data_IF_830953717664
#
_entry.id   IF_830953717664
#
_cell.length_a   1.000
_cell.length_b   1.000
_cell.length_c   1.000
_cell.angle_alpha   90.00
_cell.angle_beta   90.00
_cell.angle_gamma   90.00
#
_symmetry.space_group_name_H-M   'P 1'
#
loop_
_entity.id
_entity.type
_entity.pdbx_description
1 polymer ?
#
# COMPACT_ATOMS: atom_id res chain seq x y z
N UNK A 1 -1.71 10.99 -8.59
CA UNK A 1 -1.38 10.21 -9.46
C UNK A 1 -0.30 9.84 -9.59
N UNK A 2 0.81 10.00 -9.12
CA UNK A 2 2.42 10.21 -9.12
C UNK A 2 2.39 8.71 -8.47
N UNK A 3 1.84 8.45 -7.10
CA UNK A 3 2.56 7.58 -6.15
C UNK A 3 1.22 6.87 -6.10
N UNK A 4 -0.14 6.71 -6.29
CA UNK A 4 -1.38 6.49 -6.33
C UNK A 4 -1.77 5.12 -6.86
N UNK A 5 -1.58 4.18 -6.70
CA UNK A 5 -1.81 2.89 -7.90
C UNK A 5 -2.86 3.05 -8.24
N UNK A 6 -3.40 3.04 -10.02
CA UNK A 6 -5.12 2.82 -9.88
C UNK A 6 -5.99 2.13 -9.19
N UNK A 7 -6.95 2.66 -9.21
CA UNK A 7 -8.08 1.32 -8.48
C UNK A 7 -8.34 0.19 -9.55
N UNK A 8 -8.00 0.35 -10.88
CA UNK A 8 -8.00 -1.13 -11.64
C UNK A 8 -7.18 -1.74 -11.26
N UNK A 9 -5.99 -1.41 -11.34
CA UNK A 9 -4.75 -2.32 -11.15
C UNK A 9 -5.16 -3.17 -9.57
N UNK A 10 -5.44 -2.53 -8.84
CA UNK A 10 -5.48 -3.00 -6.96
C UNK A 10 -6.78 -4.04 -7.30
N UNK A 11 -8.13 -3.13 -7.60
CA UNK A 11 -8.87 -3.67 -8.01
C UNK A 11 -9.04 -5.80 -8.89
N UNK A 12 -8.37 -5.38 -9.93
CA UNK A 12 -8.28 -6.72 -10.44
C UNK A 12 -7.45 -7.82 -9.66
N UNK A 13 -5.75 -7.15 -8.86
CA UNK A 13 -5.30 -7.78 -8.36
C UNK A 13 -5.87 -8.52 -7.33
N UNK A 14 -6.51 -7.81 -6.38
CA UNK A 14 -6.97 -8.37 -5.03
C UNK A 14 -8.43 -9.56 -5.28
N UNK A 15 -9.04 -8.74 -6.66
CA UNK A 15 -10.10 -9.62 -6.83
C UNK A 15 -10.19 -11.21 -7.05
N UNK A 16 -9.21 -11.46 -7.59
CA UNK A 16 -8.42 -12.77 -8.40
C UNK A 16 -8.09 -13.82 -6.80
N UNK A 17 -7.73 -12.93 -5.76
CA UNK A 17 -7.17 -13.69 -4.55
C UNK A 17 -8.22 -14.05 -3.43
N UNK A 18 -9.47 -13.26 -3.71
CA UNK A 18 -10.55 -12.93 -2.77
C UNK A 18 -10.84 -14.28 -2.27
N UNK A 19 -11.07 -14.82 -1.46
CA UNK A 19 -11.00 -16.61 -0.56
C UNK A 19 -11.15 -16.44 0.96
N UNK A 20 -12.03 -17.81 1.37
CA UNK A 20 -12.04 -17.45 2.89
C UNK A 20 -10.70 -17.78 3.45
N UNK A 21 -10.66 -16.58 4.15
CA UNK A 21 -9.39 -16.77 5.30
C UNK A 21 -8.77 -15.48 4.36
N UNK A 22 -8.97 -14.82 3.38
CA UNK A 22 -8.15 -13.43 2.94
C UNK A 22 -9.50 -12.21 3.39
N UNK A 23 -9.35 -11.42 4.23
CA UNK A 23 -9.97 -10.33 4.51
C UNK A 23 -9.01 -8.97 3.73
N UNK A 24 -9.59 -8.19 3.41
CA UNK A 24 -9.16 -7.11 2.81
C UNK A 24 -9.76 -5.38 3.11
N UNK A 25 -8.57 -5.15 3.84
CA UNK A 25 -8.95 -3.86 4.64
C UNK A 25 -8.47 -2.83 3.57
N UNK A 26 -9.68 -1.61 3.46
CA UNK A 26 -9.23 -0.86 2.66
C UNK A 26 -9.25 0.65 3.56
N UNK A 27 -7.70 1.09 3.54
CA UNK A 27 -7.74 2.58 3.94
C UNK A 27 -8.33 4.14 3.31
N UNK A 28 -8.66 4.99 4.16
CA UNK A 28 -9.20 5.78 3.61
C UNK A 28 -8.04 6.90 2.57
N UNK A 29 -8.35 7.10 1.18
CA UNK A 29 -7.77 7.88 0.47
C UNK A 29 -7.51 9.35 0.80
N UNK A 30 -6.76 10.13 1.08
CA UNK A 30 -6.53 11.70 1.64
C UNK A 30 -6.49 12.31 0.79
N UNK A 31 -5.85 12.63 -0.54
CA UNK A 31 -5.70 12.74 -1.71
C UNK A 31 -6.83 12.66 -3.02
N UNK A 32 -8.04 11.72 -2.44
CA UNK A 32 -9.09 11.57 -3.33
C UNK A 32 -10.15 10.66 -2.96
N UNK A 33 -10.88 11.28 -1.98
CA UNK A 33 -12.00 10.85 -1.18
C UNK A 33 -12.88 9.41 -1.98
N UNK A 34 -12.77 9.22 -2.92
CA UNK A 34 -13.70 8.38 -3.80
C UNK A 34 -12.75 7.48 -4.56
N UNK A 35 -11.20 7.40 -4.32
CA UNK A 35 -10.58 6.36 -4.63
C UNK A 35 -10.75 4.65 -3.77
N UNK A 36 -11.10 5.20 -2.28
CA UNK A 36 -11.21 4.31 -1.71
C UNK A 36 -12.61 3.50 -1.61
N UNK A 37 -13.62 4.29 -2.42
CA UNK A 37 -14.92 4.11 -2.33
C UNK A 37 -15.40 2.92 -3.81
N UNK A 38 -14.63 3.39 -4.88
CA UNK A 38 -14.30 3.26 -6.03
C UNK A 38 -13.65 1.16 -5.95
N UNK A 39 -12.31 1.10 -4.95
CA UNK A 39 -12.37 0.02 -4.62
C UNK A 39 -12.67 -0.79 -4.01
N UNK A 40 -13.68 -0.28 -3.03
CA UNK A 40 -15.02 -1.12 -2.22
C UNK A 40 -15.57 -1.46 -3.19
N UNK A 41 -16.06 -0.70 -4.19
CA UNK A 41 -17.55 -1.27 -4.71
C UNK A 41 -17.07 -2.01 -5.97
N UNK A 42 -15.87 -2.05 -6.61
CA UNK A 42 -15.12 -2.99 -7.43
C UNK A 42 -15.02 -4.67 -6.66
N UNK A 43 -14.31 -4.41 -5.39
CA UNK A 43 -13.90 -5.55 -4.72
C UNK A 43 -15.35 -6.36 -3.79
N UNK A 44 -16.13 -6.11 -3.17
CA UNK A 44 -17.06 -5.89 -2.64
C UNK A 44 -18.47 -6.40 -4.03
N UNK A 45 -18.21 -6.05 -4.49
CA UNK A 45 -18.83 -6.79 -6.28
C UNK A 45 -18.63 -8.41 -6.03
N UNK A 46 -17.90 -8.73 -5.56
CA UNK A 46 -17.32 -10.03 -5.65
C UNK A 46 -17.54 -11.05 -4.10
N UNK A 47 -17.37 -10.06 -3.23
CA UNK A 47 -17.24 -10.92 -2.07
C UNK A 47 -17.41 -9.70 -0.59
N UNK A 48 -18.73 -9.20 -0.60
CA UNK A 48 -18.77 -8.23 0.55
C UNK A 48 -18.69 -8.34 1.82
N UNK A 49 -18.46 -9.49 2.37
CA UNK A 49 -18.28 -9.96 3.58
C UNK A 49 -16.93 -10.34 3.54
N UNK A 50 -16.25 -10.18 2.97
CA UNK A 50 -14.61 -10.01 3.27
C UNK A 50 -13.66 -8.68 2.64
N UNK A 51 -14.67 -7.97 2.51
CA UNK A 51 -13.80 -5.94 2.40
C UNK A 51 -14.34 -5.11 2.95
N UNK A 52 -13.75 -4.57 3.92
CA UNK A 52 -14.09 -3.35 4.38
C UNK A 52 -13.63 -2.15 3.78
N UNK A 53 -14.04 -1.05 4.33
CA UNK A 53 -13.63 0.17 3.76
C UNK A 53 -13.64 0.78 4.64
N UNK A 54 -12.58 1.60 5.50
CA UNK A 54 -12.52 2.55 6.67
C UNK A 54 -12.95 4.21 6.53
N UNK A 55 -13.90 4.50 7.02
CA UNK A 55 -14.09 5.52 7.45
C UNK A 55 -12.91 6.91 7.06
N UNK A 56 -12.95 7.64 6.32
CA UNK A 56 -12.94 8.81 5.91
C UNK A 56 -12.55 9.73 7.25
N UNK A 57 -13.82 9.87 7.92
CA UNK A 57 -14.19 10.98 8.57
C UNK A 57 -15.02 10.25 9.69
N UNK A 58 -14.29 10.14 11.24
CA UNK A 58 -13.30 10.92 11.22
C UNK A 58 -12.08 10.30 11.04
N UNK A 59 -10.75 11.08 10.92
CA UNK A 59 -9.82 11.02 10.12
C UNK A 59 -9.11 9.49 11.62
N UNK A 60 -8.77 8.47 11.57
CA UNK A 60 -7.63 7.50 12.11
C UNK A 60 -6.73 8.26 12.53
N UNK A 61 -6.13 8.57 13.81
CA UNK A 61 -4.96 8.88 13.94
C UNK A 61 -3.86 8.64 13.59
N UNK A 62 -2.63 8.59 13.94
CA UNK A 62 -1.35 8.04 13.29
C UNK A 62 -0.59 7.16 14.42
N UNK A 63 -1.54 6.92 15.80
CA UNK A 63 -1.54 5.99 16.50
C UNK A 63 -2.87 4.51 16.16
N UNK A 64 -3.54 4.95 15.81
CA UNK A 64 -4.59 4.24 15.52
C UNK A 64 -4.66 3.36 14.15
N UNK A 65 -3.52 4.06 13.19
CA UNK A 65 -2.98 3.64 11.45
C UNK A 65 -2.15 2.58 12.13
N UNK A 66 -1.10 3.15 12.83
CA UNK A 66 0.16 2.05 13.57
C UNK A 66 -0.34 1.09 13.84
N UNK A 67 -1.97 0.72 15.02
CA UNK A 67 -2.07 -0.32 15.52
C UNK A 67 -2.79 -1.48 14.56
N UNK A 68 -3.74 -0.81 13.66
CA UNK A 68 -4.15 -1.39 12.80
C UNK A 68 -3.15 -2.06 11.96
N UNK A 69 -1.83 -1.36 11.49
CA UNK A 69 -1.12 -2.22 10.48
C UNK A 69 0.19 -3.16 11.37
N UNK A 70 -0.52 -3.04 12.60
CA UNK A 70 0.82 -4.31 13.22
C UNK A 70 0.21 -5.34 13.37
N UNK A 71 -1.66 -5.14 13.39
CA UNK A 71 -2.47 -6.51 13.15
C UNK A 71 -3.17 -7.02 12.09
N UNK A 72 -1.75 -6.53 10.70
CA UNK A 72 -2.16 -6.88 9.29
C UNK A 72 -0.95 -7.93 9.23
N UNK A 73 -1.58 -8.78 7.92
CA UNK A 73 -0.22 -9.90 7.53
C UNK A 73 0.34 -9.30 6.55
N UNK A 74 -0.32 -8.55 5.63
CA UNK A 74 0.18 -7.62 4.63
C UNK A 74 -0.48 -6.38 4.34
N UNK A 75 0.57 -5.54 3.83
CA UNK A 75 0.16 -4.26 3.26
C UNK A 75 0.55 -4.47 2.02
N UNK A 76 -0.60 -3.80 0.61
CA UNK A 76 -0.27 -3.48 -0.43
C UNK A 76 -0.54 -1.58 -0.28
N UNK A 77 0.31 -1.00 -1.15
CA UNK A 77 0.47 0.31 -0.81
C UNK A 77 1.80 0.91 -1.64
N UNK A 78 0.95 1.91 -2.25
CA UNK A 78 2.43 2.85 -3.22
C UNK A 78 3.26 3.99 -2.47
N UNK A 79 4.20 4.50 -2.50
CA UNK A 79 4.99 5.41 -2.20
C UNK A 79 4.07 6.43 -1.47
N UNK A 80 3.81 6.59 -0.21
CA UNK A 80 2.78 7.36 1.02
C UNK A 80 3.36 6.68 2.35
N UNK A 81 2.78 8.08 2.84
CA UNK A 81 3.15 7.67 4.30
C UNK A 81 2.72 6.84 5.18
N UNK A 82 1.70 6.41 4.99
CA UNK A 82 1.77 4.97 5.25
C UNK A 82 2.69 3.34 4.68
N UNK A 83 3.55 3.45 4.18
CA UNK A 83 4.01 3.01 3.29
C UNK A 83 5.47 2.83 4.49
N UNK A 84 5.98 4.50 4.75
CA UNK A 84 6.76 4.41 5.51
C UNK A 84 6.34 4.24 7.34
N UNK A 85 5.36 4.59 7.49
CA UNK A 85 4.73 3.98 8.94
C UNK A 85 5.03 2.14 9.06
N UNK A 86 4.33 1.72 7.95
CA UNK A 86 4.26 0.52 8.41
C UNK A 86 6.41 -0.57 8.04
N UNK A 87 6.95 0.26 7.12
CA UNK A 87 8.41 0.16 7.31
C UNK A 87 8.93 0.61 8.55
N UNK A 88 8.79 1.45 9.38
CA UNK A 88 9.26 1.86 10.75
C UNK A 88 9.48 0.33 11.45
N UNK A 89 10.81 0.26 12.30
CA UNK A 89 10.94 -0.68 13.14
C UNK A 89 10.70 0.07 14.59
N UNK A 90 9.66 -0.94 15.03
CA UNK A 90 9.25 -0.78 16.44
C UNK A 90 10.47 -0.60 17.39
N UNK A 91 10.48 -0.07 18.37
CA UNK A 91 11.42 -0.53 19.87
C UNK A 91 11.16 -0.39 20.72
N UNK A 92 11.79 -0.78 21.64
CA UNK A 92 11.29 -0.83 23.22
C UNK A 92 12.41 0.61 24.04
N UNK A 93 12.14 1.22 24.88
CA UNK A 93 13.26 1.74 25.10
C UNK A 93 13.70 1.11 26.01
N UNK A 94 15.00 1.45 25.96
CA UNK A 94 16.27 0.43 27.31
C UNK A 94 15.34 0.60 28.34
N UNK A 95 14.67 1.32 28.82
CA UNK A 95 14.52 1.15 30.33
C UNK A 95 13.32 0.65 30.50
N UNK A 96 12.41 0.69 29.85
CA UNK A 96 11.08 -0.23 29.70
C UNK A 96 11.37 -1.58 30.36
N UNK A 97 10.58 -1.78 31.44
CA UNK A 97 10.43 -3.56 31.71
C UNK A 97 9.66 -4.07 31.00
N UNK A 98 9.39 -4.27 29.86
CA UNK A 98 9.11 -5.18 29.27
C UNK A 98 9.74 -5.83 28.60
N UNK A 99 9.84 -7.33 28.98
CA UNK A 99 11.29 -8.30 28.34
C UNK A 99 10.28 -8.87 27.21
N UNK A 100 9.37 -7.93 26.33
CA UNK A 100 8.35 -8.21 24.94
C UNK A 100 9.63 -7.99 23.95
N UNK A 101 9.13 -9.58 22.71
CA UNK A 101 9.95 -8.92 21.29
C UNK A 101 8.40 -8.62 20.81
N UNK A 102 8.94 -7.49 19.95
CA UNK A 102 8.18 -6.56 19.22
C UNK A 102 7.55 -7.21 17.66
N UNK A 103 6.63 -7.49 17.82
CA UNK A 103 5.50 -8.04 16.48
C UNK A 103 6.46 -6.64 14.93
N UNK A 104 7.02 -7.30 14.32
CA UNK A 104 7.62 -6.90 13.40
C UNK A 104 7.58 -7.35 11.97
N UNK A 105 6.09 -7.86 12.10
CA UNK A 105 5.89 -9.54 10.74
C UNK A 105 5.35 -8.98 9.35
N UNK A 106 4.80 -7.69 9.53
CA UNK A 106 3.98 -7.07 8.23
C UNK A 106 4.81 -6.97 7.34
N UNK A 107 4.32 -7.59 6.45
CA UNK A 107 4.74 -7.72 4.82
C UNK A 107 4.41 -6.57 3.97
N UNK A 108 4.81 -5.92 2.95
CA UNK A 108 4.82 -4.76 2.32
C UNK A 108 5.30 -5.24 1.33
N UNK A 109 3.89 -4.77 -0.02
CA UNK A 109 4.18 -5.03 -1.51
C UNK A 109 4.28 -3.03 -1.76
N UNK A 110 5.21 -2.80 -2.14
CA UNK A 110 5.33 -1.12 -2.20
C UNK A 110 4.88 -0.87 -4.12
N UNK A 111 3.90 -0.23 -4.42
CA UNK A 111 3.98 -0.29 -5.97
C UNK A 111 4.41 1.12 -6.16
N UNK A 112 5.48 1.47 -7.02
CA UNK A 112 5.88 2.98 -7.55
C UNK A 112 5.96 2.84 -8.94
N UNK A 113 5.19 4.42 -9.27
CA UNK A 113 4.50 4.97 -10.73
C UNK A 113 5.88 5.50 -10.72
N UNK A 114 5.89 6.91 -10.82
CA UNK A 114 6.94 7.95 -10.85
C UNK A 114 7.75 8.22 -10.10
N UNK A 115 7.87 8.12 -9.00
CA UNK A 115 8.69 8.32 -7.56
C UNK A 115 10.11 6.80 -7.66
N UNK A 116 11.11 7.68 -7.68
CA UNK A 116 12.61 6.08 -7.21
C UNK A 116 12.05 5.37 -6.61
N UNK A 117 11.72 4.25 -6.34
CA UNK A 117 12.07 3.17 -4.83
C UNK A 117 13.44 3.14 -4.85
N UNK A 118 14.48 3.61 -4.99
CA UNK A 118 15.44 3.73 -4.73
C UNK A 118 16.02 4.62 -3.45
N UNK A 119 14.98 5.75 -3.81
CA UNK A 119 15.16 7.27 -2.76
C UNK A 119 14.04 6.69 -1.97
N UNK A 120 12.87 6.37 -2.30
CA UNK A 120 11.65 6.52 -1.21
C UNK A 120 11.50 4.88 -0.56
N UNK A 121 11.77 3.82 -1.42
CA UNK A 121 11.40 2.20 -1.49
C UNK A 121 12.44 1.64 -0.08
N UNK A 122 11.97 1.04 0.72
CA UNK A 122 12.48 -0.08 1.93
C UNK A 122 12.85 -1.78 1.17
N UNK A 123 13.92 -1.41 0.05
CA UNK A 123 14.56 -3.11 -0.51
C UNK A 123 14.44 -4.37 0.51
N UNK A 124 14.93 -3.77 2.10
CA UNK A 124 15.30 -4.84 3.05
C UNK A 124 14.01 -5.16 3.65
N UNK A 125 12.89 -4.54 3.21
CA UNK A 125 11.42 -4.72 4.22
C UNK A 125 10.14 -4.51 3.07
N UNK A 126 10.36 -4.74 2.25
CA UNK A 126 9.02 -4.69 1.06
C UNK A 126 9.56 -5.56 -0.05
N UNK A 127 8.58 -5.71 -0.79
CA UNK A 127 8.45 -5.98 -2.06
C UNK A 127 8.30 -5.03 -3.33
N UNK A 128 9.16 -4.80 -3.89
CA UNK A 128 8.51 -3.34 -5.18
C UNK A 128 8.36 -4.01 -6.18
N UNK A 129 7.60 -3.63 -6.59
CA UNK A 129 6.67 -4.00 -8.29
C UNK A 129 6.91 -2.18 -8.63
N UNK A 130 7.13 -2.14 -9.95
CA UNK A 130 7.24 -1.01 -10.73
C UNK A 130 8.40 -0.10 -11.34
N UNK A 131 9.23 -0.74 -10.87
CA UNK A 131 10.79 -0.48 -11.02
C UNK A 131 11.08 -0.45 -12.81
N UNK A 132 12.13 1.21 -12.91
CA UNK A 132 12.84 0.91 -13.91
C UNK A 132 11.61 2.13 -15.24
N UNK A 133 10.72 2.56 -14.86
CA UNK A 133 10.03 3.81 -15.23
C UNK A 133 10.87 4.78 -15.45
N UNK A 134 10.91 5.55 -17.29
CA UNK A 134 11.75 6.59 -17.55
C UNK A 134 11.64 8.18 -15.93
N UNK A 135 10.88 8.14 -15.80
CA UNK A 135 10.34 9.31 -15.30
C UNK A 135 10.79 9.24 -13.25
N UNK A 136 10.89 8.09 -13.29
CA UNK A 136 11.29 7.69 -11.53
C UNK A 136 13.26 8.26 -12.00
N UNK A 137 13.97 8.52 -13.09
CA UNK A 137 15.04 8.95 -13.20
C UNK A 137 15.03 10.59 -13.12
N UNK A 138 13.99 11.23 -13.03
CA UNK A 138 13.43 12.86 -13.02
C UNK A 138 13.14 13.35 -11.82
N UNK A 139 11.87 11.98 -10.76
CA UNK A 139 12.09 12.39 -9.43
C UNK A 139 13.29 12.10 -8.47
N UNK A 140 13.56 13.35 -7.76
CA UNK A 140 13.96 13.32 -7.27
C UNK A 140 13.50 13.92 -5.93
N UNK A 141 14.35 13.60 -4.56
CA UNK A 141 13.60 14.66 -3.18
C UNK A 141 14.15 15.76 -3.40
N UNK A 142 12.61 16.61 -3.02
CA UNK A 142 12.99 18.12 -2.86
C UNK A 142 11.54 18.47 -3.86
N UNK A 143 11.80 17.94 -5.31
CA UNK A 143 10.62 18.23 -6.38
C UNK A 143 9.70 17.94 -5.53
N UNK A 144 8.67 18.64 -5.93
CA UNK A 144 7.01 18.35 -5.26
C UNK A 144 6.66 17.57 -6.27
N UNK A 145 6.29 16.46 -5.82
CA UNK A 145 5.54 15.52 -6.33
C UNK A 145 3.82 15.49 -6.82
N UNK A 146 3.13 16.42 -6.03
CA UNK A 146 1.89 16.43 -5.67
C UNK A 146 1.53 17.60 -7.11
N UNK A 147 2.54 18.31 -7.62
CA UNK A 147 2.42 18.96 -8.74
C UNK A 147 2.47 18.50 -10.36
N UNK A 148 3.03 17.38 -10.29
CA UNK A 148 3.26 16.51 -11.61
C UNK A 148 1.88 15.52 -11.97
N UNK A 149 1.12 16.26 -12.76
CA UNK A 149 0.52 15.53 -13.39
C UNK A 149 0.15 15.52 -14.79
N UNK A 150 0.99 14.41 -15.50
CA UNK A 150 0.89 14.51 -16.84
C UNK A 150 -0.50 14.39 -17.18
N UNK A 151 -1.47 15.46 -17.66
CA UNK A 151 -2.70 14.82 -17.72
C UNK A 151 -2.87 13.67 -18.49
N UNK A 152 -3.49 12.65 -18.11
CA UNK A 152 -4.41 11.13 -18.65
C UNK A 152 -2.70 10.02 -18.41
N UNK A 153 -1.99 10.30 -17.97
CA UNK A 153 -0.93 9.64 -17.73
C UNK A 153 -1.19 8.36 -16.74
N UNK A 154 -0.98 7.09 -17.23
CA UNK A 154 -1.02 6.08 -15.68
C UNK A 154 0.30 5.94 -15.83
N UNK A 155 0.92 6.06 -14.79
CA UNK A 155 2.31 6.19 -14.06
C UNK A 155 2.77 4.71 -13.55
N UNK A 156 1.27 3.50 -13.79
CA UNK A 156 1.36 2.38 -12.96
C UNK A 156 1.38 1.28 -13.92
N UNK A 157 0.86 1.86 -15.53
CA UNK A 157 0.93 0.96 -16.74
C UNK A 157 1.95 -0.29 -16.78
N UNK A 158 2.93 -0.01 -16.31
CA UNK A 158 4.05 -0.83 -16.30
C UNK A 158 4.64 -2.03 -15.48
N UNK A 159 3.30 -2.17 -14.31
CA UNK A 159 2.90 -2.72 -13.41
C UNK A 159 1.70 -3.73 -13.62
N UNK A 160 2.02 -5.03 -14.25
CA UNK A 160 1.01 -6.24 -14.51
C UNK A 160 0.19 -6.28 -13.85
N UNK A 161 -1.11 -6.35 -13.45
CA UNK A 161 -1.88 -6.80 -12.48
C UNK A 161 -1.83 -8.16 -12.40
N UNK A 162 -1.32 -8.87 -12.94
CA UNK A 162 -0.84 -10.47 -12.46
C UNK A 162 0.34 -10.64 -11.46
N UNK A 163 1.83 -9.59 -11.69
CA UNK A 163 2.72 -9.72 -11.20
C UNK A 163 2.30 -9.01 -9.30
N UNK A 164 1.32 -8.16 -9.70
CA UNK A 164 0.78 -8.11 -8.54
C UNK A 164 -0.22 -8.66 -7.56
N UNK A 165 -1.11 -9.85 -8.26
CA UNK A 165 -1.64 -10.96 -7.93
C UNK A 165 -0.50 -11.55 -7.06
N UNK A 166 0.35 -12.38 -8.22
CA UNK A 166 1.30 -13.62 -8.11
C UNK A 166 1.93 -13.38 -6.83
N UNK A 167 2.56 -11.90 -6.71
CA UNK A 167 3.32 -10.95 -5.32
C UNK A 167 2.36 -11.54 -3.86
N UNK A 168 1.49 -11.10 -4.22
CA UNK A 168 0.21 -10.91 -3.30
C UNK A 168 0.39 -12.55 -2.45
N UNK A 169 -0.06 -13.26 -3.65
CA UNK A 169 -0.25 -14.86 -3.40
C UNK A 169 0.86 -15.60 -3.05
N UNK A 170 2.08 -15.38 -3.28
CA UNK A 170 3.43 -15.86 -2.79
C UNK A 170 3.63 -15.54 -1.35
N UNK A 171 3.09 -14.33 -0.94
CA UNK A 171 3.70 -13.47 0.13
C UNK A 171 2.54 -13.98 1.31
N UNK A 172 1.14 -14.47 1.04
CA UNK A 172 0.21 -15.05 1.60
C UNK A 172 0.61 -16.46 1.95
N UNK A 173 1.59 -17.35 1.29
CA UNK A 173 1.54 -18.80 1.34
C UNK A 173 1.00 -19.63 0.52
N UNK A 174 0.60 -19.14 -0.77
CA UNK A 174 -0.05 -19.90 -1.71
C UNK A 174 0.71 -19.80 -3.26
#
# INVERSE_FOLDING_TARGET
PATRPPTALLAYALAELLRPGLFVCILPSYSDETASSRLFQALAARDPQRVCCLPAQPRMTLLETAALLDQTDLLVTGDTGVMHLAAAKKKIAQEAPCAGSLRNNLRIVALFGATNPGFYGYRAHSTILGRGRKEQRTFRPGFAKEGYNPKGLDLFDHVPPQELSETIAQLLGD
#
